data_IF_994236967283
#
_entry.id   IF_994236967283
#
_cell.length_a   1.000
_cell.length_b   1.000
_cell.length_c   1.000
_cell.angle_alpha   90.00
_cell.angle_beta   90.00
_cell.angle_gamma   90.00
#
_symmetry.space_group_name_H-M   'P 1'
#
loop_
_entity.id
_entity.type
_entity.pdbx_description
1 polymer ?
#
# COMPACT_ATOMS: atom_id res chain seq x y z
N UNK A 1 -6.60 -2.35 -14.76
CA UNK A 1 -7.41 -2.36 -13.62
C UNK A 1 -8.89 -2.03 -13.39
N UNK A 2 -9.67 -2.73 -12.28
CA UNK A 2 -11.23 -1.72 -11.43
C UNK A 2 -11.20 -1.58 -10.24
N UNK A 3 -11.99 -0.84 -10.03
CA UNK A 3 -12.31 -0.76 -8.64
C UNK A 3 -13.54 -0.06 -8.13
N UNK A 4 -13.98 -0.96 -7.21
CA UNK A 4 -15.50 -0.10 -7.13
C UNK A 4 -15.91 -0.23 -5.37
N UNK A 5 -16.28 0.88 -5.20
CA UNK A 5 -16.53 0.92 -3.63
C UNK A 5 -18.06 1.30 -3.37
N UNK A 6 -18.55 0.25 -2.67
CA UNK A 6 -20.41 0.18 -2.63
C UNK A 6 -21.18 0.35 -1.15
N UNK A 7 -21.74 1.34 -0.94
CA UNK A 7 -22.49 0.87 0.24
C UNK A 7 -23.52 0.27 0.70
N UNK A 8 -23.21 -0.82 1.62
CA UNK A 8 -23.58 -1.60 2.14
C UNK A 8 -24.84 -1.83 3.47
N UNK A 9 -25.39 -2.43 3.87
CA UNK A 9 -26.17 -2.24 5.07
C UNK A 9 -25.30 -2.28 6.25
N UNK A 10 -24.15 -3.00 6.46
CA UNK A 10 -23.36 -2.91 7.47
C UNK A 10 -22.15 -2.01 7.24
N UNK A 11 -22.05 -1.16 6.17
CA UNK A 11 -21.02 -0.20 6.13
C UNK A 11 -20.83 -0.44 4.48
N UNK A 12 -19.17 0.13 3.94
CA UNK A 12 -18.60 -0.07 2.96
C UNK A 12 -18.14 -0.55 2.26
N UNK A 13 -18.15 -1.28 1.40
CA UNK A 13 -17.67 -2.49 0.72
C UNK A 13 -16.18 -2.05 -0.15
N UNK A 14 -15.62 -2.66 -0.64
CA UNK A 14 -14.30 -2.27 -1.52
C UNK A 14 -14.17 -4.20 -2.41
N UNK A 15 -14.49 -3.87 -3.87
CA UNK A 15 -13.86 -4.91 -4.64
C UNK A 15 -12.79 -4.07 -5.60
N UNK A 16 -12.10 -5.21 -5.84
CA UNK A 16 -10.85 -4.39 -6.77
C UNK A 16 -10.37 -5.98 -8.05
N UNK A 17 -9.99 -5.53 -9.01
CA UNK A 17 -9.68 -6.43 -10.03
C UNK A 17 -8.15 -5.59 -10.50
N UNK A 18 -6.70 -5.78 -10.07
CA UNK A 18 -5.77 -4.98 -10.48
C UNK A 18 -4.26 -5.97 -10.47
N UNK A 19 -3.27 -5.50 -11.31
CA UNK A 19 -2.12 -5.47 -10.78
C UNK A 19 -1.29 -5.01 -10.38
N UNK A 20 -0.26 -5.33 -9.43
CA UNK A 20 1.01 -4.61 -8.76
C UNK A 20 2.03 -3.81 -9.79
N UNK A 21 2.46 -4.26 -10.56
CA UNK A 21 3.59 -4.49 -11.59
C UNK A 21 2.83 -4.75 -12.88
N UNK A 22 3.85 -3.96 -14.17
CA UNK A 22 3.81 -4.32 -15.22
C UNK A 22 3.79 -5.86 -15.94
N UNK A 23 4.18 -6.75 -15.57
CA UNK A 23 3.92 -7.71 -15.62
C UNK A 23 3.50 -8.84 -14.97
N UNK A 24 2.51 -8.30 -13.47
CA UNK A 24 1.88 -8.93 -12.93
C UNK A 24 0.47 -9.56 -13.08
N UNK A 25 0.18 -10.73 -12.85
CA UNK A 25 -0.97 -11.43 -13.17
C UNK A 25 -2.49 -10.31 -12.34
N UNK A 26 -3.14 -10.20 -12.90
CA UNK A 26 -4.32 -9.61 -12.19
C UNK A 26 -4.87 -10.39 -10.89
N UNK A 27 -4.76 -9.39 -10.10
CA UNK A 27 -5.58 -10.52 -8.58
C UNK A 27 -6.98 -9.75 -8.76
N UNK A 28 -7.77 -10.74 -8.01
CA UNK A 28 -9.58 -10.43 -7.49
C UNK A 28 -9.65 -10.15 -6.28
N UNK A 29 -10.15 -9.36 -5.75
CA UNK A 29 -11.13 -9.55 -4.30
C UNK A 29 -12.07 -8.86 -4.05
N UNK A 30 -13.08 -9.14 -4.03
CA UNK A 30 -14.49 -8.95 -3.61
C UNK A 30 -15.13 -8.65 -2.34
N UNK A 31 -16.12 -7.55 -2.02
CA UNK A 31 -16.84 -7.43 -0.82
C UNK A 31 -15.77 -7.53 0.47
N UNK A 32 -14.54 -6.51 0.13
CA UNK A 32 -13.58 -6.11 0.96
C UNK A 32 -14.08 -5.15 2.08
N UNK A 33 -14.67 -5.54 3.29
CA UNK A 33 -15.00 -4.14 4.42
C UNK A 33 -14.32 -4.00 4.61
N UNK A 34 -14.46 -2.10 4.32
CA UNK A 34 -13.55 -1.10 5.23
C UNK A 34 -13.80 -0.93 6.37
N UNK A 35 -12.93 0.06 7.05
CA UNK A 35 -12.79 1.04 8.12
C UNK A 35 -13.86 2.08 7.77
N UNK A 36 -14.08 2.61 8.68
CA UNK A 36 -14.59 4.07 8.47
C UNK A 36 -13.65 5.32 8.62
N UNK A 37 -12.04 4.78 8.66
CA UNK A 37 -11.40 5.46 8.38
C UNK A 37 -10.94 5.14 6.94
N UNK A 38 -10.43 3.70 6.36
CA UNK A 38 -10.50 3.92 4.76
C UNK A 38 -11.85 4.40 4.20
N UNK A 39 -12.00 4.83 4.57
CA UNK A 39 -14.09 4.87 3.48
C UNK A 39 -13.72 6.13 3.95
N UNK A 40 -13.30 7.08 5.28
CA UNK A 40 -13.42 8.66 5.04
C UNK A 40 -12.10 9.11 4.13
N UNK A 41 -11.12 8.53 3.85
CA UNK A 41 -10.20 9.17 2.93
C UNK A 41 -10.42 8.69 1.44
N UNK A 42 -10.86 7.78 1.29
CA UNK A 42 -11.69 8.18 -0.51
C UNK A 42 -12.92 8.80 -0.47
N UNK A 43 -13.72 8.63 0.22
CA UNK A 43 -14.52 9.94 0.45
C UNK A 43 -13.91 11.22 0.31
N UNK A 44 -13.03 12.18 1.07
CA UNK A 44 -12.07 13.08 1.17
C UNK A 44 -11.65 13.31 -0.17
N UNK A 45 -10.92 12.59 -0.35
CA UNK A 45 -10.15 12.60 -1.97
C UNK A 45 -11.44 12.66 -3.50
N UNK A 46 -12.33 12.51 -3.12
CA UNK A 46 -13.34 12.42 -4.07
C UNK A 46 -13.88 13.77 -4.04
N UNK A 47 -13.96 14.24 -2.64
CA UNK A 47 -14.63 15.28 -2.58
C UNK A 47 -13.75 16.77 -2.54
N UNK A 48 -12.43 16.72 -2.31
CA UNK A 48 -11.08 17.20 -2.56
C UNK A 48 -10.70 17.87 -4.21
N UNK A 49 -11.27 17.27 -4.77
CA UNK A 49 -11.35 17.08 -6.81
C UNK A 49 -12.61 17.24 -6.68
N UNK A 50 -13.81 17.73 -6.19
CA UNK A 50 -14.73 17.74 -6.75
C UNK A 50 -15.28 16.81 -8.14
N UNK A 51 -15.19 15.29 -7.94
CA UNK A 51 -14.85 14.67 -9.01
C UNK A 51 -16.41 14.18 -9.64
N UNK A 52 -17.19 14.52 -8.70
CA UNK A 52 -18.78 13.88 -8.83
C UNK A 52 -19.23 14.85 -9.85
N UNK A 53 -19.33 16.52 -9.50
CA UNK A 53 -19.04 17.54 -10.22
C UNK A 53 -18.63 17.65 -11.41
N UNK A 54 -17.22 17.40 -11.42
CA UNK A 54 -16.27 16.78 -12.38
C UNK A 54 -16.68 16.10 -13.52
N UNK A 55 -16.90 14.68 -13.14
CA UNK A 55 -17.88 13.75 -14.22
C UNK A 55 -18.94 14.50 -14.53
N UNK A 56 -20.01 14.99 -13.92
CA UNK A 56 -21.04 15.50 -14.63
C UNK A 56 -21.15 16.24 -15.63
N UNK A 57 -20.03 17.37 -15.22
CA UNK A 57 -19.30 17.76 -16.44
C UNK A 57 -18.80 18.08 -17.59
N UNK A 58 -17.98 16.71 -17.32
CA UNK A 58 -17.15 16.13 -18.83
C UNK A 58 -17.51 15.97 -19.54
N UNK A 59 -16.99 16.71 -20.54
CA UNK A 59 -17.15 16.06 -22.05
C UNK A 59 -15.95 15.58 -22.85
N UNK A 60 -16.26 14.52 -23.36
CA UNK A 60 -14.90 13.82 -24.09
C UNK A 60 -14.41 15.07 -24.88
N UNK A 61 -13.07 15.20 -25.02
CA UNK A 61 -12.21 15.94 -25.92
C UNK A 61 -12.90 15.08 -27.50
N UNK A 62 -13.32 16.35 -28.66
CA UNK A 62 -12.71 15.56 -30.11
C UNK A 62 -12.26 14.85 -30.16
N UNK A 63 -12.40 13.50 -30.59
CA UNK A 63 -11.38 12.54 -31.31
C UNK A 63 -10.25 13.36 -31.74
N UNK A 64 -8.83 13.63 -31.23
CA UNK A 64 -8.35 14.11 -32.60
C UNK A 64 -7.87 13.51 -33.41
N UNK A 65 -7.35 14.09 -34.33
CA UNK A 65 -7.23 13.57 -35.43
C UNK A 65 -5.48 13.24 -36.08
N UNK A 66 -4.76 12.74 -34.99
CA UNK A 66 -3.44 12.75 -34.84
C UNK A 66 -3.28 10.93 -34.88
N UNK A 67 -3.71 10.57 -34.70
CA UNK A 67 -3.48 8.87 -34.70
C UNK A 67 -2.61 8.28 -33.62
N UNK A 68 -2.87 8.90 -32.24
CA UNK A 68 -2.33 8.57 -30.98
C UNK A 68 -3.18 8.21 -30.57
N UNK A 69 -3.16 6.45 -30.82
CA UNK A 69 -3.65 5.28 -30.27
C UNK A 69 -3.49 4.72 -29.12
N UNK A 70 -2.49 5.52 -27.82
CA UNK A 70 -2.59 4.75 -26.55
C UNK A 70 -3.14 5.73 -25.55
N UNK A 71 -4.86 5.86 -25.68
CA UNK A 71 -4.83 6.81 -25.16
C UNK A 71 -5.75 5.77 -23.92
N UNK A 72 -5.15 5.86 -22.86
CA UNK A 72 -5.65 4.91 -21.31
C UNK A 72 -7.30 5.36 -21.46
N UNK A 73 -8.11 4.50 -21.97
CA UNK A 73 -9.51 4.34 -21.40
C UNK A 73 -9.97 4.55 -19.86
N UNK A 74 -10.37 5.91 -19.38
CA UNK A 74 -10.93 5.79 -18.18
C UNK A 74 -12.67 5.82 -17.56
N UNK A 75 -13.15 4.77 -17.26
CA UNK A 75 -14.02 4.69 -16.90
C UNK A 75 -14.30 4.86 -15.50
N UNK A 76 -15.22 5.84 -15.20
CA UNK A 76 -15.89 6.74 -13.74
C UNK A 76 -17.55 6.20 -14.22
N UNK A 77 -17.98 5.58 -12.67
CA UNK A 77 -19.18 5.39 -12.31
C UNK A 77 -19.51 5.67 -10.89
N UNK A 78 -20.85 7.01 -10.89
CA UNK A 78 -20.92 7.21 -9.64
C UNK A 78 -22.68 6.83 -9.45
N UNK A 79 -22.97 5.91 -8.46
CA UNK A 79 -24.27 5.82 -8.17
C UNK A 79 -24.42 6.51 -6.85
N UNK A 80 -25.48 7.59 -6.60
CA UNK A 80 -26.02 8.65 -5.87
C UNK A 80 -27.29 7.91 -5.76
N UNK A 81 -27.07 8.45 -4.14
CA UNK A 81 -28.67 8.43 -3.27
C UNK A 81 -29.68 8.83 -3.98
N UNK A 82 -31.39 8.18 -3.91
CA UNK A 82 -32.19 8.07 -5.06
C UNK A 82 -32.03 8.03 -6.68
N UNK A 83 -30.83 7.11 -6.72
CA UNK A 83 -30.84 6.06 -8.44
C UNK A 83 -30.19 7.07 -9.51
N UNK A 84 -29.65 8.40 -9.60
CA UNK A 84 -29.11 8.73 -10.06
C UNK A 84 -27.30 8.31 -9.99
N UNK A 85 -27.01 7.94 -11.67
CA UNK A 85 -25.66 7.96 -12.10
C UNK A 85 -25.54 8.28 -12.72
N UNK A 86 -23.86 9.03 -12.90
CA UNK A 86 -22.90 9.46 -13.59
C UNK A 86 -22.02 8.72 -14.01
N UNK A 87 -21.91 8.45 -15.96
CA UNK A 87 -20.93 7.40 -15.82
C UNK A 87 -19.66 8.76 -16.92
N UNK A 88 -18.55 8.58 -16.82
CA UNK A 88 -17.58 9.27 -17.17
C UNK A 88 -16.82 8.70 -17.71
N UNK A 89 -15.71 9.15 -18.77
CA UNK A 89 -14.35 9.16 -18.84
C UNK A 89 -13.24 10.33 -18.10
N UNK A 90 -13.73 10.67 -17.21
CA UNK A 90 -12.88 11.27 -16.34
C UNK A 90 -12.04 10.88 -16.14
N UNK A 91 -10.48 11.52 -16.08
CA UNK A 91 -9.38 10.87 -15.95
C UNK A 91 -9.26 10.78 -13.96
N UNK A 92 -8.79 9.96 -13.52
CA UNK A 92 -9.06 9.71 -11.87
C UNK A 92 -7.56 10.40 -11.70
N UNK A 93 -7.51 11.15 -10.13
CA UNK A 93 -6.63 12.04 -9.96
C UNK A 93 -5.41 10.92 -9.28
N UNK A 94 -4.05 11.29 -9.72
CA UNK A 94 -3.19 10.37 -8.76
C UNK A 94 -3.42 9.71 -7.56
N UNK A 95 -3.67 10.81 -6.75
CA UNK A 95 -4.10 10.33 -5.28
C UNK A 95 -5.42 9.77 -4.81
N UNK A 96 -6.20 9.17 -5.50
CA UNK A 96 -6.90 8.78 -5.67
C UNK A 96 -6.73 7.00 -6.02
N UNK A 97 -6.69 7.09 -7.11
CA UNK A 97 -5.37 5.92 -7.59
C UNK A 97 -4.64 5.32 -6.70
N UNK A 98 -4.02 6.17 -6.48
CA UNK A 98 -2.89 5.81 -4.92
C UNK A 98 -3.69 4.99 -3.79
N UNK A 99 -4.82 5.87 -3.26
CA UNK A 99 -5.26 5.78 -2.38
C UNK A 99 -6.26 3.74 -2.64
N UNK A 100 -6.32 3.79 -3.64
CA UNK A 100 -7.84 2.47 -4.25
C UNK A 100 -6.39 1.63 -4.22
N UNK A 101 -5.37 1.22 -5.06
CA UNK A 101 -4.09 0.81 -5.19
C UNK A 101 -3.56 0.44 -3.76
N UNK A 102 -3.45 1.14 -2.65
CA UNK A 102 -3.25 0.92 -1.27
C UNK A 102 -4.40 -0.10 -1.11
N UNK A 103 -5.10 0.24 -0.77
CA UNK A 103 -6.45 -0.45 -0.28
C UNK A 103 -6.60 -2.13 -1.04
N UNK A 104 -6.37 -2.13 -2.68
CA UNK A 104 -6.31 -3.20 -3.06
C UNK A 104 -4.57 -3.87 -2.48
N UNK A 105 -3.79 -3.12 -3.08
CA UNK A 105 -2.70 -4.06 -2.13
C UNK A 105 -2.42 -4.43 -0.56
N UNK A 106 -3.05 -3.43 0.26
CA UNK A 106 -3.33 -3.99 1.51
C UNK A 106 -3.53 -5.56 1.79
N UNK A 107 -4.53 -6.42 0.31
CA UNK A 107 -5.07 -7.49 0.85
C UNK A 107 -4.56 -8.57 0.13
N UNK A 108 -3.51 -8.19 -0.73
CA UNK A 108 -2.51 -9.28 -1.28
C UNK A 108 -1.06 -9.37 -1.06
N UNK A 109 -0.78 -8.56 -0.13
CA UNK A 109 0.45 -9.05 0.79
C UNK A 109 1.04 -10.07 1.06
N UNK A 110 2.06 -10.46 0.58
CA UNK A 110 2.67 -12.09 0.74
C UNK A 110 4.27 -11.53 1.26
N UNK A 111 5.03 -10.13 1.56
CA UNK A 111 6.31 -10.02 1.85
C UNK A 111 6.21 -8.31 2.47
N UNK A 112 6.47 -8.37 3.73
CA UNK A 112 6.61 -7.08 4.57
C UNK A 112 7.80 -7.03 5.03
N UNK A 113 8.61 -6.34 4.19
CA UNK A 113 10.43 -6.09 4.50
C UNK A 113 10.56 -4.18 4.84
N UNK A 114 11.21 -4.09 6.06
CA UNK A 114 11.69 -2.98 6.55
C UNK A 114 12.99 -2.71 7.15
N UNK A 115 13.54 -2.21 6.56
CA UNK A 115 15.42 -1.89 7.66
C UNK A 115 15.75 -0.36 7.44
N UNK A 116 16.33 -0.39 8.54
CA UNK A 116 17.30 0.92 8.84
C UNK A 116 18.60 0.81 8.88
N UNK A 117 19.51 1.41 8.20
CA UNK A 117 20.63 1.65 8.00
C UNK A 117 21.22 2.85 8.97
N UNK A 118 22.53 2.20 9.35
CA UNK A 118 23.03 4.02 10.27
C UNK A 118 24.54 3.62 9.74
N UNK A 119 25.40 4.40 9.65
CA UNK A 119 26.73 4.33 9.59
C UNK A 119 27.90 4.10 10.78
N UNK A 120 27.48 3.88 12.14
CA UNK A 120 27.62 3.06 13.12
C UNK A 120 27.15 2.10 13.27
N UNK A 121 26.36 1.35 12.47
CA UNK A 121 25.39 0.50 12.87
C UNK A 121 24.79 -0.17 14.01
N UNK A 122 25.08 0.82 14.82
CA UNK A 122 24.43 0.90 16.10
C UNK A 122 23.30 0.70 16.36
N UNK A 123 22.34 1.32 15.52
CA UNK A 123 20.75 1.33 15.12
C UNK A 123 20.25 0.73 14.04
N UNK A 124 20.91 0.30 13.78
CA UNK A 124 20.73 -0.63 12.50
C UNK A 124 19.82 -1.56 12.84
N UNK A 125 18.36 -1.84 11.95
CA UNK A 125 17.92 -3.16 11.92
C UNK A 125 17.10 -3.57 10.28
N UNK A 126 16.88 -4.75 10.44
CA UNK A 126 15.78 -5.10 8.96
C UNK A 126 14.87 -6.27 9.95
N UNK A 127 14.01 -6.31 9.38
CA UNK A 127 12.60 -7.27 9.28
C UNK A 127 12.11 -7.79 8.22
N UNK A 128 11.51 -9.16 7.83
CA UNK A 128 10.66 -9.58 6.64
C UNK A 128 9.55 -10.19 7.50
N UNK A 129 8.70 -10.04 7.12
CA UNK A 129 7.46 -10.86 7.29
C UNK A 129 7.33 -11.55 5.38
N UNK A 130 6.94 -12.47 5.39
CA UNK A 130 7.03 -13.97 4.46
C UNK A 130 5.96 -14.68 4.59
N UNK A 131 5.28 -15.06 3.27
CA UNK A 131 4.07 -16.07 3.13
C UNK A 131 4.73 -16.45 2.42
N UNK A 132 5.03 -18.02 2.87
CA UNK A 132 5.26 -19.00 1.66
C UNK A 132 3.93 -20.53 2.12
N UNK A 133 3.16 -20.43 1.07
CA UNK A 133 2.14 -21.32 0.78
C UNK A 133 0.87 -20.81 1.88
N UNK A 134 0.46 -21.22 2.78
CA UNK A 134 -0.73 -20.71 3.99
C UNK A 134 0.22 -20.35 4.98
N UNK A 135 1.78 -20.27 5.47
CA UNK A 135 2.62 -19.63 6.22
C UNK A 135 2.85 -19.06 6.49
N UNK A 136 2.82 -18.11 7.30
CA UNK A 136 3.67 -16.61 7.94
C UNK A 136 4.83 -16.99 8.20
N UNK A 137 5.99 -16.28 7.75
CA UNK A 137 7.69 -16.53 8.33
C UNK A 137 7.99 -15.19 8.74
N UNK A 138 8.40 -14.95 10.00
CA UNK A 138 9.44 -13.47 10.22
C UNK A 138 10.91 -13.78 10.17
N UNK A 139 11.61 -13.18 9.34
CA UNK A 139 13.06 -13.04 9.71
C UNK A 139 13.38 -11.65 10.22
N UNK A 140 14.54 -11.57 11.21
CA UNK A 140 15.11 -10.15 11.68
C UNK A 140 16.48 -10.15 11.62
N UNK A 141 17.02 -8.87 11.72
CA UNK A 141 18.46 -8.89 11.88
C UNK A 141 18.60 -7.40 12.54
N UNK A 142 18.45 -7.59 13.84
CA UNK A 142 18.68 -5.99 14.73
C UNK A 142 20.00 -5.98 15.45
N UNK A 143 20.38 -4.66 15.76
CA UNK A 143 22.06 -3.82 15.97
C UNK A 143 21.33 -4.05 17.90
N UNK A 144 23.00 -4.13 18.54
CA UNK A 144 22.60 -4.54 19.86
C UNK A 144 21.94 -3.27 20.40
N UNK A 145 21.92 -1.63 19.92
CA UNK A 145 21.45 -0.69 20.75
C UNK A 145 20.04 -0.65 20.36
N UNK A 146 19.38 -1.10 20.01
CA UNK A 146 18.10 -1.43 19.28
C UNK A 146 17.29 -2.46 20.20
N UNK A 147 17.72 -3.43 20.75
CA UNK A 147 17.41 -4.39 21.77
C UNK A 147 18.28 -5.23 23.00
N UNK A 148 19.71 -4.29 22.96
CA UNK A 148 20.43 -4.02 23.97
C UNK A 148 21.38 -5.32 23.58
N UNK A 149 21.27 -5.94 22.47
CA UNK A 149 22.44 -7.15 22.38
C UNK A 149 22.09 -7.07 20.52
N UNK A 150 23.40 -8.04 19.83
CA UNK A 150 22.70 -7.51 18.63
C UNK A 150 22.22 -9.27 18.46
N UNK A 151 20.96 -9.10 17.56
CA UNK A 151 20.22 -10.72 17.77
C UNK A 151 19.56 -10.22 16.23
N UNK A 152 19.92 -12.07 15.53
CA UNK A 152 19.13 -12.20 14.17
C UNK A 152 18.19 -13.64 14.18
N UNK A 153 17.32 -13.91 13.45
CA UNK A 153 17.14 -15.23 13.48
C UNK A 153 16.22 -15.49 11.75
N UNK A 154 16.22 -16.39 11.71
CA UNK A 154 15.50 -16.79 9.72
C UNK A 154 14.55 -17.86 10.24
N UNK A 155 13.45 -17.08 9.19
CA UNK A 155 12.14 -17.71 9.06
C UNK A 155 11.49 -18.66 10.37
N UNK A 156 11.68 -17.89 10.90
CA UNK A 156 10.18 -18.28 12.23
C UNK A 156 9.20 -18.22 12.19
N UNK A 157 8.35 -19.62 12.41
CA UNK A 157 7.11 -19.67 12.03
C UNK A 157 5.77 -17.94 13.12
N UNK A 158 5.51 -17.84 12.12
CA UNK A 158 4.59 -17.07 13.00
C UNK A 158 3.12 -17.40 12.58
N UNK A 159 2.13 -17.66 13.58
CA UNK A 159 0.44 -17.71 12.96
C UNK A 159 -0.08 -16.78 12.58
N UNK A 160 -1.05 -16.72 11.89
CA UNK A 160 -2.14 -16.16 11.70
C UNK A 160 -2.68 -14.64 12.32
N UNK A 161 -3.00 -14.48 13.05
CA UNK A 161 -3.50 -13.35 14.23
C UNK A 161 -2.03 -12.60 14.21
N UNK A 162 -0.94 -13.31 14.91
CA UNK A 162 0.36 -12.33 14.80
C UNK A 162 0.50 -11.76 13.38
N UNK A 163 0.76 -12.25 12.41
CA UNK A 163 0.83 -12.03 10.92
C UNK A 163 -0.17 -10.60 11.12
N UNK A 164 -1.44 -10.97 11.05
CA UNK A 164 -2.44 -9.47 10.65
C UNK A 164 -2.48 -8.51 11.83
N UNK A 165 -1.42 -8.68 13.19
CA UNK A 165 -1.12 -7.45 13.79
C UNK A 165 -0.28 -6.63 12.60
N UNK A 166 0.77 -6.50 12.17
CA UNK A 166 1.53 -6.54 11.12
C UNK A 166 0.90 -5.74 10.16
N UNK A 167 0.11 -6.82 9.48
CA UNK A 167 -0.41 -6.15 8.16
C UNK A 167 -1.33 -5.48 8.69
N UNK A 168 -2.60 -5.54 9.50
CA UNK A 168 -3.11 -4.50 9.94
C UNK A 168 -2.59 -3.19 10.19
N UNK A 169 -1.41 -3.12 10.91
CA UNK A 169 -0.59 -2.07 10.90
C UNK A 169 -0.58 -1.13 9.77
N UNK A 170 0.44 -2.14 8.12
CA UNK A 170 0.64 -1.70 7.41
C UNK A 170 -0.67 -0.71 6.44
N UNK A 171 -1.83 -1.52 6.54
CA UNK A 171 -3.19 -0.88 6.36
C UNK A 171 -3.34 0.49 6.98
N UNK A 172 -3.82 0.15 8.25
CA UNK A 172 -3.76 1.41 8.96
C UNK A 172 -2.77 2.58 8.59
N UNK A 173 -1.54 3.08 8.29
CA UNK A 173 -0.52 3.73 7.97
C UNK A 173 -0.78 3.65 6.58
N UNK A 174 -1.46 3.41 5.85
CA UNK A 174 -0.97 2.95 4.61
C UNK A 174 -0.69 3.04 3.32
N UNK A 175 1.17 2.45 4.37
CA UNK A 175 2.25 2.15 3.72
C UNK A 175 2.55 1.70 2.62
N UNK A 176 1.43 1.23 2.00
CA UNK A 176 1.23 0.29 0.50
C UNK A 176 1.09 1.96 -0.35
N UNK A 177 0.19 2.77 -0.30
CA UNK A 177 -0.32 3.76 -0.89
C UNK A 177 1.39 4.95 -0.56
N UNK A 178 1.85 4.79 0.78
CA UNK A 178 2.82 5.57 0.70
C UNK A 178 3.88 5.35 -0.22
N UNK A 179 4.34 3.85 -0.60
CA UNK A 179 5.49 3.45 -1.09
C UNK A 179 5.39 3.22 -2.92
N UNK A 180 4.15 3.35 -2.96
CA UNK A 180 3.37 3.14 -4.39
C UNK A 180 3.76 4.82 -5.14
N UNK A 181 3.10 5.81 -4.53
CA UNK A 181 2.98 7.28 -4.42
C UNK A 181 4.96 7.97 -4.05
N UNK A 182 5.85 7.28 -3.94
CA UNK A 182 7.10 7.69 -3.65
C UNK A 182 7.31 8.32 -4.60
N UNK A 183 7.71 9.13 -5.27
CA UNK A 183 8.74 10.03 -6.06
C UNK A 183 10.31 10.45 -5.17
N UNK A 184 11.10 9.64 -6.09
CA UNK A 184 12.50 10.37 -5.70
C UNK A 184 12.82 11.49 -5.58
N UNK A 185 13.85 11.99 -5.13
CA UNK A 185 13.90 13.48 -5.01
C UNK A 185 15.05 14.09 -6.49
N UNK A 186 14.43 15.28 -7.27
CA UNK A 186 15.70 15.43 -7.97
C UNK A 186 17.20 15.17 -8.24
N UNK A 187 17.93 14.86 -8.64
CA UNK A 187 19.06 15.03 -8.79
C UNK A 187 20.10 16.01 -7.87
N UNK A 188 19.53 17.02 -7.95
CA UNK A 188 20.03 18.45 -7.18
C UNK A 188 20.46 18.34 -5.66
N UNK A 189 19.52 17.65 -4.88
CA UNK A 189 20.27 17.53 -3.57
C UNK A 189 20.90 16.90 -3.14
N UNK A 190 21.58 17.80 -2.07
CA UNK A 190 23.05 17.70 -1.91
C UNK A 190 23.01 16.08 -0.95
N UNK A 191 24.09 15.02 -1.39
CA UNK A 191 24.44 13.98 -0.30
C UNK A 191 24.80 14.39 1.03
N UNK A 192 23.98 14.06 2.09
CA UNK A 192 24.40 14.26 3.07
C UNK A 192 25.03 13.26 3.36
N UNK A 193 26.47 12.80 3.71
CA UNK A 193 27.57 11.68 3.93
C UNK A 193 27.06 11.27 5.41
N UNK A 194 26.14 11.77 6.22
CA UNK A 194 25.75 11.28 7.69
C UNK A 194 24.63 10.70 7.78
N UNK A 195 23.48 10.10 6.84
CA UNK A 195 22.44 10.37 6.88
C UNK A 195 22.15 8.59 6.97
N UNK A 196 21.07 8.37 7.81
CA UNK A 196 19.66 6.96 8.29
C UNK A 196 19.50 6.63 6.83
N UNK A 197 19.81 5.68 6.79
CA UNK A 197 18.62 5.30 5.26
C UNK A 197 17.59 4.31 5.64
N UNK A 198 16.53 4.58 5.02
CA UNK A 198 15.23 3.55 5.81
C UNK A 198 15.18 3.09 4.23
N UNK A 199 14.12 1.71 4.26
CA UNK A 199 13.42 0.68 2.70
C UNK A 199 12.46 0.58 3.70
N UNK A 200 11.09 0.20 2.73
CA UNK A 200 10.70 -0.11 2.93
C UNK A 200 10.04 -0.92 1.72
N UNK A 201 9.49 -2.29 1.57
CA UNK A 201 9.29 -2.95 0.37
C UNK A 201 7.93 -3.60 0.33
N UNK A 202 7.35 -3.96 0.09
CA UNK A 202 6.45 -5.23 -0.44
C UNK A 202 6.20 -5.94 -1.53
N UNK A 203 6.03 -7.13 -1.47
CA UNK A 203 5.60 -7.85 -2.43
C UNK A 203 3.81 -8.66 -2.21
N UNK A 204 3.75 -8.79 -3.63
CA UNK A 204 1.91 -8.99 -3.72
C UNK A 204 1.73 -10.75 -4.10
N UNK A 205 0.76 -10.90 -4.12
CA UNK A 205 0.51 -12.19 -4.58
C UNK A 205 0.50 -12.37 -6.48
N UNK A 206 0.32 -11.12 -6.75
CA UNK A 206 0.22 -11.45 -8.38
C UNK A 206 2.17 -11.35 -8.72
N UNK A 207 2.43 -11.98 -7.68
CA UNK A 207 4.92 -11.73 -7.64
C UNK A 207 5.09 -10.46 -8.31
N UNK A 208 4.65 -9.09 -8.27
CA UNK A 208 5.05 -7.94 -8.13
C UNK A 208 5.63 -7.60 -7.27
N UNK A 209 6.45 -6.50 -6.56
CA UNK A 209 7.02 -5.81 -5.90
C UNK A 209 6.62 -4.59 -5.93
N UNK A 210 6.83 -3.67 -5.09
CA UNK A 210 7.33 -2.32 -4.83
C UNK A 210 8.27 -1.59 -3.92
N UNK A 211 9.03 -0.75 -4.00
CA UNK A 211 9.38 -0.17 -2.53
C UNK A 211 10.14 1.28 -3.02
N UNK A 212 10.27 1.45 -1.70
CA UNK A 212 10.69 3.14 -1.34
C UNK A 212 11.57 3.03 -0.50
N UNK A 213 12.69 4.04 -0.33
CA UNK A 213 13.50 4.79 0.69
C UNK A 213 12.97 4.91 1.91
N UNK A 214 11.92 5.06 2.39
CA UNK A 214 10.70 5.51 3.33
C UNK A 214 11.31 5.05 4.51
N UNK A 215 10.84 5.63 5.31
CA UNK A 215 10.45 5.14 7.02
C UNK A 215 9.35 3.95 7.19
N UNK A 216 9.15 3.03 8.10
CA UNK A 216 7.57 2.31 7.93
C UNK A 216 7.44 3.50 8.83
N UNK A 217 7.89 3.88 9.90
CA UNK A 217 7.17 4.74 10.85
C UNK A 217 7.24 3.52 11.67
N UNK A 218 7.24 4.27 13.48
CA UNK A 218 7.75 3.89 14.76
C UNK A 218 6.39 2.49 14.87
N UNK A 219 5.27 2.83 14.69
CA UNK A 219 4.28 1.84 14.95
C UNK A 219 4.41 0.21 14.79
N UNK A 220 4.74 0.63 12.88
CA UNK A 220 5.34 -0.67 12.63
C UNK A 220 6.48 -1.53 12.86
N UNK A 221 7.33 -0.91 12.82
CA UNK A 221 8.74 -0.85 13.29
C UNK A 221 8.65 -1.48 15.41
N UNK A 222 7.89 -0.60 15.67
CA UNK A 222 7.46 -1.15 17.29
C UNK A 222 6.89 -2.62 17.69
N UNK A 223 5.65 -2.82 16.52
CA UNK A 223 5.17 -4.03 16.33
C UNK A 223 5.92 -4.87 15.98
N UNK A 224 7.15 -4.41 14.85
CA UNK A 224 7.68 -6.20 14.43
C UNK A 224 9.08 -6.46 15.60
N UNK A 225 9.35 -5.18 16.45
CA UNK A 225 10.25 -5.46 17.55
C UNK A 225 9.65 -6.07 18.87
N UNK A 226 8.04 -5.97 18.90
CA UNK A 226 7.28 -6.48 19.79
C UNK A 226 7.10 -8.23 19.15
N UNK A 227 6.54 -8.60 17.58
CA UNK A 227 6.61 -9.62 17.18
C UNK A 227 8.15 -10.81 17.76
N UNK A 228 9.43 -9.94 17.46
CA UNK A 228 10.21 -10.70 17.42
C UNK A 228 10.60 -11.05 18.88
N UNK A 229 10.66 -9.79 20.09
CA UNK A 229 10.48 -10.17 21.29
C UNK A 229 10.02 -11.29 21.88
N UNK A 230 8.53 -11.88 21.62
CA UNK A 230 8.11 -12.61 21.27
C UNK A 230 8.39 -14.15 21.39
N UNK A 231 9.24 -13.91 20.00
CA UNK A 231 9.81 -15.68 19.43
C UNK A 231 10.92 -15.81 19.93
N UNK A 232 11.67 -14.76 20.43
CA UNK A 232 13.19 -15.22 21.06
C UNK A 232 12.31 -15.68 22.44
N UNK A 233 11.60 -15.49 23.16
CA UNK A 233 11.84 -15.81 24.43
C UNK A 233 10.90 -16.96 24.40
N UNK A 234 10.59 -17.73 23.25
CA UNK A 234 10.29 -19.60 23.67
C UNK A 234 11.04 -20.34 22.79
#
# INVERSE_FOLDING_TARGET
HSFTLKKGGDGWHFSCECSFGEDGSPVKSENIRLSNEETNDVIRIIAKYDLISAASGYAEPPEDVDGITDRSEYFTDFSLAGGRRINSSLPVPDELNCCLYGLAGAQFLTEVNISRGCMDHSSSYSFSLEKTEDNWFLSFDCAADCVGYHTNAEKIPVDTEEAEEILRTVRERRLVSEVLSYEAPSESDVYVLDETTYNTSFAFSDGSSVHAPISAGRELTDAFYSLAGRKIKK
#
